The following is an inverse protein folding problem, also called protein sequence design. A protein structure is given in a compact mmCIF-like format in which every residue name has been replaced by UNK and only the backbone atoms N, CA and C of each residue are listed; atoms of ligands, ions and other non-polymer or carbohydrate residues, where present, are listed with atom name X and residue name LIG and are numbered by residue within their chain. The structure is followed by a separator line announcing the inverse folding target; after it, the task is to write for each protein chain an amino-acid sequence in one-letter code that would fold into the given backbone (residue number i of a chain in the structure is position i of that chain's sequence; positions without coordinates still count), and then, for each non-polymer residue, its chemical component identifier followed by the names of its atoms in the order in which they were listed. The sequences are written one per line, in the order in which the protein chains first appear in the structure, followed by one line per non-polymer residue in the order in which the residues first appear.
data_IF_908982402773
#
_entry.id   IF_908982402773
#
_cell.length_a   1.000
_cell.length_b   1.000
_cell.length_c   1.000
_cell.angle_alpha   90.00
_cell.angle_beta   90.00
_cell.angle_gamma   90.00
#
_symmetry.space_group_name_H-M   'P 1'
#
loop_
_entity.id
_entity.type
_entity.pdbx_description
1 polymer ?
#
# COMPACT_ATOMS: atom_id res chain seq x y z
N UNK A 1 10.76 -26.01 -26.37
CA UNK A 1 11.65 -24.74 -26.52
C UNK A 1 11.87 -24.00 -26.44
N UNK A 2 13.34 -23.74 -26.39
CA UNK A 2 14.90 -23.48 -25.84
C UNK A 2 14.50 -21.87 -25.55
N UNK A 3 15.02 -21.09 -24.73
CA UNK A 3 15.25 -20.00 -24.15
C UNK A 3 16.33 -19.22 -24.97
N UNK A 4 16.76 -18.41 -25.58
CA UNK A 4 18.15 -17.98 -25.39
C UNK A 4 18.28 -16.36 -24.59
N UNK A 5 19.54 -16.64 -24.36
CA UNK A 5 19.96 -14.77 -24.02
C UNK A 5 21.04 -14.30 -24.09
N UNK A 6 21.75 -13.27 -24.65
CA UNK A 6 22.38 -12.55 -24.83
C UNK A 6 23.05 -11.80 -23.85
N UNK A 7 24.28 -11.97 -22.94
CA UNK A 7 24.27 -11.31 -21.80
C UNK A 7 25.95 -10.38 -21.99
N UNK A 8 26.40 -9.40 -22.03
CA UNK A 8 27.45 -9.13 -22.22
C UNK A 8 28.00 -8.11 -20.81
N UNK A 9 28.93 -8.96 -19.82
CA UNK A 9 29.24 -8.57 -18.50
C UNK A 9 30.65 -8.72 -18.43
N UNK A 10 31.50 -7.95 -17.81
CA UNK A 10 32.72 -7.77 -17.26
C UNK A 10 33.29 -9.11 -16.84
N UNK A 11 32.61 -9.93 -15.62
CA UNK A 11 32.54 -10.63 -14.87
C UNK A 11 31.61 -11.97 -15.54
N UNK A 12 32.36 -12.68 -16.47
CA UNK A 12 32.30 -13.99 -17.61
C UNK A 12 31.71 -14.99 -16.16
N UNK A 13 32.01 -15.23 -15.13
CA UNK A 13 32.12 -15.78 -13.78
C UNK A 13 30.52 -15.94 -13.07
N UNK A 14 30.09 -14.78 -13.30
CA UNK A 14 28.64 -14.29 -12.26
C UNK A 14 27.82 -13.94 -13.94
N UNK A 15 27.88 -13.98 -14.97
CA UNK A 15 26.91 -14.50 -15.60
C UNK A 15 25.37 -15.09 -15.86
N UNK A 16 25.77 -16.36 -15.27
CA UNK A 16 24.44 -17.01 -14.93
C UNK A 16 23.91 -16.54 -13.61
N UNK A 17 23.98 -16.04 -12.42
CA UNK A 17 23.91 -15.69 -11.37
C UNK A 17 23.05 -13.93 -12.00
N UNK A 18 23.59 -13.40 -12.60
CA UNK A 18 22.93 -12.26 -13.41
C UNK A 18 21.55 -12.04 -13.99
N UNK A 19 22.07 -13.34 -14.80
CA UNK A 19 20.99 -13.66 -15.89
C UNK A 19 19.28 -14.62 -15.03
N UNK A 20 20.07 -15.25 -13.74
CA UNK A 20 19.08 -15.58 -13.03
C UNK A 20 18.49 -14.57 -12.16
N UNK A 21 19.05 -13.61 -11.53
CA UNK A 21 18.80 -12.63 -10.93
C UNK A 21 17.11 -11.85 -11.94
N UNK A 22 18.31 -11.41 -12.66
CA UNK A 22 17.08 -10.41 -14.18
C UNK A 22 15.66 -11.18 -13.86
N UNK A 23 15.91 -12.39 -14.64
CA UNK A 23 14.99 -13.47 -15.28
C UNK A 23 14.04 -13.52 -13.92
N UNK A 24 13.93 -13.95 -12.93
CA UNK A 24 13.30 -13.90 -11.57
C UNK A 24 12.25 -12.46 -11.45
N UNK A 25 12.87 -11.10 -11.71
CA UNK A 25 12.14 -9.93 -12.04
C UNK A 25 11.52 -9.62 -13.25
N UNK A 26 11.91 -9.86 -14.49
CA UNK A 26 11.10 -9.84 -15.70
C UNK A 26 10.31 -11.02 -16.44
N UNK A 27 10.36 -12.07 -15.42
CA UNK A 27 8.75 -13.27 -15.58
C UNK A 27 8.09 -12.99 -15.15
N UNK A 28 7.68 -12.00 -14.15
CA UNK A 28 6.77 -11.43 -13.42
C UNK A 28 5.69 -11.15 -14.46
N UNK A 29 4.44 -11.38 -14.07
CA UNK A 29 3.45 -10.25 -15.03
C UNK A 29 3.14 -9.50 -14.90
N UNK A 30 2.93 -8.37 -15.50
CA UNK A 30 2.57 -7.20 -15.31
C UNK A 30 1.01 -6.69 -15.47
N UNK A 31 0.36 -6.25 -14.16
CA UNK A 31 -0.68 -5.34 -13.96
C UNK A 31 -1.33 -4.66 -14.13
N UNK A 32 -1.88 -3.45 -14.50
CA UNK A 32 -2.75 -2.37 -14.08
C UNK A 32 -3.51 -2.71 -12.74
N UNK A 33 -3.36 -1.88 -12.12
CA UNK A 33 -4.09 -2.19 -10.74
C UNK A 33 -4.34 -1.03 -9.73
N UNK A 34 -5.55 -0.33 -9.23
CA UNK A 34 -5.96 0.36 -8.44
C UNK A 34 -5.49 0.52 -6.85
N UNK A 35 -4.78 1.59 -6.79
CA UNK A 35 -4.33 1.61 -5.02
C UNK A 35 -6.12 2.26 -4.48
N UNK A 36 -6.83 1.62 -3.26
CA UNK A 36 -7.72 2.35 -2.72
C UNK A 36 -7.50 2.44 -1.23
N UNK A 37 -7.21 3.52 -0.78
CA UNK A 37 -7.49 3.79 0.95
C UNK A 37 -9.02 4.21 1.59
N UNK A 38 -8.86 3.18 2.38
CA UNK A 38 -9.99 3.28 3.20
C UNK A 38 -9.75 3.87 4.56
N UNK A 39 -9.92 5.01 5.30
CA UNK A 39 -9.96 5.10 6.81
C UNK A 39 -11.01 5.17 7.97
N UNK A 40 -10.97 4.66 9.23
CA UNK A 40 -11.62 4.97 10.06
C UNK A 40 -11.08 5.61 11.28
N UNK A 41 -11.11 6.88 11.58
CA UNK A 41 -10.76 7.53 12.73
C UNK A 41 -11.41 6.86 14.08
N UNK A 42 -10.54 6.35 15.37
CA UNK A 42 -10.93 5.61 16.29
C UNK A 42 -10.81 6.55 17.79
N UNK A 43 -10.25 7.59 17.91
CA UNK A 43 -9.85 8.83 18.10
C UNK A 43 -9.43 10.06 17.68
N UNK A 44 -9.30 11.18 18.40
CA UNK A 44 -9.00 12.13 17.33
C UNK A 44 -7.57 12.40 17.71
N UNK A 45 -6.97 11.63 17.38
CA UNK A 45 -4.95 11.25 17.46
C UNK A 45 -4.35 10.10 16.70
N UNK A 46 -5.80 9.28 16.71
CA UNK A 46 -5.46 7.58 16.02
C UNK A 46 -6.36 7.34 15.12
N UNK A 47 -6.43 6.95 14.22
CA UNK A 47 -6.98 6.06 12.91
C UNK A 47 -6.79 5.42 12.44
N UNK A 48 -7.29 4.04 11.83
CA UNK A 48 -7.03 2.75 11.13
C UNK A 48 -7.36 3.52 9.78
N UNK A 49 -6.09 2.72 9.10
CA UNK A 49 -6.64 2.67 7.10
C UNK A 49 -6.48 1.07 6.88
N UNK A 50 -7.41 0.90 5.64
CA UNK A 50 -7.23 -0.03 4.76
C UNK A 50 -6.50 0.51 3.28
N UNK A 51 -5.66 -0.53 2.90
CA UNK A 51 -5.11 -0.44 1.54
C UNK A 51 -5.33 -1.53 1.23
N UNK A 52 -5.94 -1.30 -0.21
CA UNK A 52 -5.96 -2.02 -1.00
C UNK A 52 -5.79 -1.86 -2.65
N UNK A 53 -5.27 -3.12 -3.05
CA UNK A 53 -4.79 -3.01 -4.37
C UNK A 53 -5.38 -4.17 -4.98
N UNK A 54 -5.95 -3.53 -5.89
CA UNK A 54 -7.11 -4.62 -6.89
C UNK A 54 -7.26 -4.49 -8.52
N UNK A 55 -7.71 -5.16 -9.31
CA UNK A 55 -7.65 -4.91 -10.63
C UNK A 55 -8.84 -4.76 -11.47
N UNK A 56 -10.16 -5.27 -10.94
CA UNK A 56 -11.07 -5.06 -11.29
C UNK A 56 -12.05 -3.79 -10.63
N UNK A 57 -12.81 -3.64 -10.93
CA UNK A 57 -13.26 -2.49 -11.38
C UNK A 57 -14.74 -2.28 -10.18
N UNK A 58 -14.94 -3.72 -9.84
CA UNK A 58 -16.28 -4.11 -8.96
C UNK A 58 -16.11 -3.55 -7.59
N UNK A 59 -15.78 -2.44 -7.00
CA UNK A 59 -15.73 -1.50 -6.13
C UNK A 59 -17.06 -1.77 -5.47
N UNK A 60 -18.05 -2.64 -5.76
CA UNK A 60 -19.27 -3.11 -5.19
C UNK A 60 -18.63 -3.02 -3.75
N UNK A 61 -19.92 -2.61 -3.26
CA UNK A 61 -19.92 -1.99 -1.20
C UNK A 61 -18.73 -3.09 -0.89
N UNK A 62 -17.73 -2.71 -0.81
CA UNK A 62 -16.69 -3.42 0.25
C UNK A 62 -17.14 -3.60 1.94
N UNK A 63 -16.97 -4.66 2.00
CA UNK A 63 -17.16 -4.68 3.68
C UNK A 63 -17.06 -3.42 5.10
N UNK A 64 -16.13 -2.74 4.56
CA UNK A 64 -15.53 -1.58 4.71
C UNK A 64 -16.67 -0.30 5.26
N UNK A 65 -17.83 -0.02 3.76
CA UNK A 65 -18.35 0.92 4.11
C UNK A 65 -19.48 0.47 5.21
N UNK A 66 -19.51 -0.85 5.39
CA UNK A 66 -20.41 -1.78 6.54
C UNK A 66 -19.88 -1.44 7.54
N UNK A 67 -18.53 -1.44 7.78
CA UNK A 67 -17.85 -1.28 8.98
C UNK A 67 -17.19 0.28 9.11
N UNK A 68 -18.02 0.90 8.61
CA UNK A 68 -18.09 2.68 8.78
C UNK A 68 -16.63 3.02 8.49
N UNK A 69 -15.67 2.60 7.14
CA UNK A 69 -14.60 3.13 7.12
C UNK A 69 -15.39 4.41 5.70
N UNK A 70 -14.58 4.96 5.58
CA UNK A 70 -14.75 6.43 4.97
C UNK A 70 -13.63 6.32 2.94
N UNK A 71 -13.79 6.14 2.30
CA UNK A 71 -12.57 6.61 1.25
C UNK A 71 -11.91 7.25 1.37
N UNK A 72 -10.48 7.71 1.81
CA UNK A 72 -10.13 8.79 1.49
C UNK A 72 -9.28 9.25 0.35
N UNK A 73 -8.38 7.85 -0.50
CA UNK A 73 -7.94 8.12 -1.88
C UNK A 73 -8.17 6.86 -2.35
N UNK A 74 -8.12 7.20 -3.79
CA UNK A 74 -7.96 6.64 -4.89
C UNK A 74 -6.99 6.82 -5.86
N UNK A 75 -6.12 5.81 -6.05
CA UNK A 75 -4.98 6.33 -7.80
C UNK A 75 -5.78 5.94 -8.76
N UNK A 76 -5.35 5.93 -9.51
CA UNK A 76 -4.94 5.76 -11.44
C UNK A 76 -4.76 4.40 -11.48
N UNK A 77 -4.84 4.05 -12.36
CA UNK A 77 -4.21 2.52 -13.47
C UNK A 77 -2.63 2.60 -12.94
N UNK A 78 -2.13 1.86 -12.15
CA UNK A 78 -0.78 1.75 -12.03
C UNK A 78 -0.53 0.25 -12.41
N UNK A 79 0.91 0.14 -12.99
CA UNK A 79 1.54 -1.22 -12.84
C UNK A 79 2.21 -1.81 -11.90
N UNK A 80 1.40 -3.05 -11.56
CA UNK A 80 2.03 -3.78 -10.45
C UNK A 80 2.81 -5.04 -11.14
N UNK A 81 3.59 -5.79 -10.22
CA UNK A 81 4.12 -6.97 -10.76
C UNK A 81 3.47 -8.24 -9.59
N UNK A 82 2.86 -8.98 -10.33
CA UNK A 82 2.01 -10.20 -9.41
C UNK A 82 3.36 -10.78 -8.90
N UNK A 83 3.03 -11.72 -7.37
CA UNK A 83 3.53 -11.98 -6.61
C UNK A 83 4.78 -11.06 -5.66
N UNK A 84 5.00 -9.69 -6.17
CA UNK A 84 6.00 -8.97 -6.08
C UNK A 84 5.71 -8.29 -4.27
N UNK A 85 6.34 -7.96 -3.60
CA UNK A 85 5.50 -7.59 -2.54
C UNK A 85 5.35 -5.76 -2.69
N UNK A 86 4.75 -4.94 -2.08
CA UNK A 86 4.07 -3.84 -2.15
C UNK A 86 4.65 -3.20 -0.95
N UNK A 87 5.24 -2.21 -0.80
CA UNK A 87 6.22 -1.68 0.90
C UNK A 87 4.72 -0.35 0.49
N UNK A 88 4.62 -0.36 2.24
CA UNK A 88 3.49 1.25 2.28
C UNK A 88 4.29 2.01 3.37
N UNK A 89 4.37 3.15 3.40
CA UNK A 89 4.72 3.99 3.83
C UNK A 89 4.11 5.44 4.18
N UNK A 90 4.10 6.29 5.21
CA UNK A 90 3.24 7.12 5.56
C UNK A 90 4.48 8.41 6.38
N UNK A 91 4.10 9.81 5.21
CA UNK A 91 4.15 10.80 5.62
C UNK A 91 4.10 12.14 5.23
N UNK A 92 4.14 13.16 6.06
CA UNK A 92 3.40 14.60 6.40
C UNK A 92 2.94 14.15 7.83
N UNK A 93 1.51 14.89 8.50
CA UNK A 93 1.10 14.68 9.90
C UNK A 93 0.92 13.16 10.68
N UNK A 94 0.78 12.03 8.87
CA UNK A 94 0.36 10.98 9.52
C UNK A 94 1.73 10.01 9.74
N UNK A 95 1.77 9.81 11.13
CA UNK A 95 2.96 8.76 11.47
C UNK A 95 2.47 6.88 11.63
N UNK A 96 2.86 5.98 10.57
CA UNK A 96 2.47 4.43 10.97
C UNK A 96 2.95 3.99 12.67
N UNK A 97 2.37 3.25 12.95
CA UNK A 97 2.32 3.00 14.60
C UNK A 97 3.19 1.18 14.30
N UNK A 98 4.40 1.42 14.07
CA UNK A 98 5.52 0.55 13.80
C UNK A 98 5.43 -0.03 15.16
N UNK A 99 5.61 -1.48 15.26
CA UNK A 99 6.88 -1.73 16.57
C UNK A 99 8.22 -2.12 15.36
N UNK A 100 9.31 -1.53 16.42
CA UNK A 100 10.74 -2.04 16.27
C UNK A 100 10.63 -2.58 15.17
N UNK A 101 11.74 -2.86 13.72
CA UNK A 101 12.04 -3.26 12.97
C UNK A 101 10.89 -4.59 11.66
N UNK A 102 9.50 -3.91 11.89
CA UNK A 102 8.76 -3.86 11.21
C UNK A 102 8.29 -2.97 9.39
N UNK A 103 7.88 -3.66 9.06
CA UNK A 103 7.75 -3.01 7.46
C UNK A 103 6.05 -3.35 7.53
N UNK A 104 5.49 -2.64 7.05
CA UNK A 104 4.28 -2.08 6.65
C UNK A 104 4.10 -2.96 4.69
N UNK A 105 3.56 -3.78 4.50
CA UNK A 105 3.80 -4.86 3.37
C UNK A 105 3.11 -5.59 3.15
N UNK A 106 2.80 -5.60 1.72
CA UNK A 106 1.50 -7.07 1.54
C UNK A 106 2.15 -7.23 0.04
N UNK A 107 1.80 -8.72 -0.41
CA UNK A 107 1.91 -8.99 -1.87
C UNK A 107 1.27 -8.98 -2.52
N UNK A 108 1.34 -8.82 -4.21
CA UNK A 108 0.11 -8.42 -5.12
C UNK A 108 -0.10 -9.69 -6.05
N UNK A 109 -1.18 -10.12 -5.95
CA UNK A 109 -1.98 -11.34 -6.83
C UNK A 109 -3.12 -10.92 -7.30
N UNK A 110 -3.12 -11.14 -8.85
CA UNK A 110 -4.29 -10.68 -9.78
C UNK A 110 -5.31 -11.03 -9.21
N UNK A 111 -6.29 -10.68 -9.55
CA UNK A 111 -7.84 -10.96 -8.89
C UNK A 111 -8.37 -11.99 -7.61
N UNK A 112 -6.99 -11.38 -6.77
CA UNK A 112 -7.49 -11.36 -5.26
C UNK A 112 -7.15 -10.51 -4.82
N UNK A 113 -8.13 -10.30 -3.03
CA UNK A 113 -8.26 -9.19 -2.51
C UNK A 113 -6.83 -9.13 -1.70
N UNK A 114 -5.77 -8.10 -2.23
CA UNK A 114 -4.69 -7.45 -1.61
C UNK A 114 -4.87 -6.13 -0.52
N UNK A 115 -4.58 -6.86 0.68
CA UNK A 115 -5.13 -5.90 1.63
C UNK A 115 -3.85 -5.44 2.57
N UNK A 116 -3.72 -4.01 2.93
CA UNK A 116 -2.91 -3.98 4.00
C UNK A 116 -3.55 -3.28 5.25
N UNK A 117 -3.81 -3.55 6.42
CA UNK A 117 -3.75 -2.77 7.46
C UNK A 117 -3.06 -2.29 8.12
N UNK A 118 -2.76 -0.34 8.21
CA UNK A 118 -1.87 0.59 8.83
C UNK A 118 -3.00 0.93 9.91
N UNK A 119 -2.17 0.90 11.34
CA UNK A 119 -2.70 2.09 12.58
C UNK A 119 -1.23 2.73 12.22
N UNK A 120 -2.42 4.43 12.41
CA UNK A 120 -1.55 5.93 12.01
C UNK A 120 -1.94 6.40 13.36
N UNK A 121 -1.46 7.20 13.61
CA UNK A 121 -0.88 8.66 14.66
C UNK A 121 -1.01 10.00 14.13
N UNK A 122 -1.71 10.91 14.37
CA UNK A 122 -1.53 12.35 13.96
C UNK A 122 -0.22 12.71 14.94
N UNK A 123 0.60 13.10 14.17
CA UNK A 123 2.15 13.71 14.86
C UNK A 123 1.43 15.36 15.24
N UNK A 124 0.54 16.21 15.09
CA UNK A 124 0.47 17.23 15.17
C UNK A 124 -1.11 17.89 15.37
N UNK A 125 -1.89 17.61 16.61
CA UNK A 125 -3.06 17.56 16.74
C UNK A 125 -3.45 18.96 16.28
N UNK A 126 -2.43 20.06 15.95
CA UNK A 126 -2.85 21.78 15.45
C UNK A 126 -2.73 21.74 14.19
N UNK A 127 -2.61 21.24 13.86
CA UNK A 127 -2.97 21.25 12.12
C UNK A 127 -3.80 19.66 11.33
N UNK A 128 -4.28 19.62 10.27
CA UNK A 128 -5.16 19.06 9.30
C UNK A 128 -3.80 17.77 9.48
N UNK A 129 -5.11 16.82 9.62
CA UNK A 129 -5.14 15.24 9.75
C UNK A 129 -4.42 14.65 8.31
N UNK A 130 -3.94 15.60 8.13
CA UNK A 130 -3.54 15.16 6.54
C UNK A 130 -1.84 14.42 6.03
N UNK A 131 -2.19 13.56 5.35
CA UNK A 131 -0.45 13.17 4.69
C UNK A 131 -0.52 12.33 3.14
N UNK A 132 0.71 11.83 3.29
CA UNK A 132 0.97 10.93 2.10
C UNK A 132 1.29 9.76 2.41
N UNK A 133 0.68 8.69 1.79
CA UNK A 133 0.86 7.40 1.65
C UNK A 133 1.53 7.28 0.30
N UNK A 134 3.31 6.47 0.37
CA UNK A 134 3.13 6.22 -0.83
C UNK A 134 3.59 4.05 -0.74
N UNK A 135 3.45 3.62 -1.98
CA UNK A 135 3.64 2.47 -2.01
C UNK A 135 4.74 2.05 -3.19
N UNK A 136 5.97 0.80 -2.56
CA UNK A 136 7.04 1.08 -3.27
C UNK A 136 7.42 -0.24 -3.60
N UNK A 137 8.33 -0.60 -4.75
CA UNK A 137 8.27 -2.32 -4.51
C UNK A 137 9.90 -2.83 -3.72
N UNK A 138 10.42 -1.75 -3.25
CA UNK A 138 11.43 -2.12 -2.39
C UNK A 138 11.46 -1.07 -0.50
N UNK A 139 11.76 -1.79 0.41
CA UNK A 139 11.80 -0.96 1.56
C UNK A 139 12.66 -0.05 1.66
N UNK A 140 11.79 0.89 2.66
CA UNK A 140 12.62 1.92 2.70
C UNK A 140 14.21 1.82 2.92
N UNK A 141 15.06 2.82 2.07
CA UNK A 141 16.32 2.53 2.31
C UNK A 141 16.80 4.30 2.15
N UNK A 142 16.80 4.66 3.54
CA UNK A 142 17.20 6.33 4.40
C UNK A 142 18.50 6.87 3.06
N UNK A 143 19.26 5.56 3.11
CA UNK A 143 20.44 5.83 2.36
C UNK A 143 20.36 6.36 0.89
N UNK A 144 19.45 5.81 0.22
CA UNK A 144 18.96 6.06 -1.40
C UNK A 144 18.69 7.24 -1.22
N UNK A 145 19.86 7.92 -2.55
CA UNK A 145 18.88 9.43 -2.76
C UNK A 145 18.11 9.15 -3.59
N UNK A 146 17.05 8.46 -3.94
CA UNK A 146 15.81 8.40 -5.13
C UNK A 146 15.43 7.22 -5.08
N UNK A 147 14.18 7.24 -4.58
CA UNK A 147 13.07 5.82 -4.51
C UNK A 147 12.16 5.72 -5.26
N UNK A 148 11.74 5.24 -6.50
CA UNK A 148 11.08 5.11 -7.37
C UNK A 148 9.36 4.78 -6.51
N UNK A 149 8.42 5.04 -5.79
CA UNK A 149 7.32 4.71 -5.38
C UNK A 149 6.27 4.47 -6.97
N UNK A 150 5.78 3.63 -6.64
CA UNK A 150 4.51 2.88 -7.53
C UNK A 150 3.63 3.35 -7.37
N UNK A 151 2.79 4.11 -6.57
CA UNK A 151 1.91 5.31 -6.38
C UNK A 151 2.24 6.07 -5.12
N UNK A 152 1.70 7.73 -5.74
CA UNK A 152 2.30 8.00 -3.90
C UNK A 152 0.31 9.00 -3.73
N UNK A 153 -0.52 8.83 -2.65
CA UNK A 153 -1.68 9.28 -2.54
C UNK A 153 -1.65 9.88 -1.40
N UNK A 154 -2.29 11.29 -1.84
CA UNK A 154 -2.24 11.94 -0.39
C UNK A 154 -4.06 11.64 0.68
N UNK A 155 -3.52 11.77 1.73
CA UNK A 155 -4.79 11.56 2.36
C UNK A 155 -5.74 11.84 3.47
N UNK A 156 -6.23 12.19 3.60
CA UNK A 156 -7.05 13.01 4.94
C UNK A 156 -7.83 12.24 5.54
N UNK A 157 -7.62 12.30 7.00
CA UNK A 157 -8.51 11.67 7.25
C UNK A 157 -9.87 11.88 7.85
N UNK A 158 -10.89 11.38 8.08
CA UNK A 158 -12.41 11.59 8.23
C UNK A 158 -12.21 12.27 9.81
N UNK A 159 -13.41 13.25 9.80
CA UNK A 159 -13.15 13.97 11.43
C UNK A 159 -14.31 12.24 12.30
N UNK A 160 -13.21 12.79 13.64
CA UNK A 160 -14.09 11.77 14.28
C UNK A 160 -15.39 11.72 15.00
N UNK A 161 -16.56 10.87 14.46
CA UNK A 161 -17.81 10.45 14.95
C UNK A 161 -18.12 10.00 15.11
N UNK A 162 -18.31 10.51 17.09
CA UNK A 162 -18.40 9.45 17.78
C UNK A 162 -19.80 8.86 17.36
N UNK A 163 -19.82 7.28 17.40
CA UNK A 163 -20.86 6.26 17.48
C UNK A 163 -21.72 6.38 18.72
N UNK A 164 -23.14 7.16 18.17
CA UNK A 164 -24.06 7.43 19.32
C UNK A 164 -24.09 5.62 19.35
N UNK A 165 -23.85 5.33 20.58
CA UNK A 165 -24.47 3.52 20.84
C UNK A 165 -26.04 4.04 20.49
N UNK A 166 -26.92 3.82 19.64
CA UNK A 166 -27.74 3.69 19.65
C UNK A 166 -28.85 2.89 19.34
N UNK A 167 -28.14 1.77 20.75
CA UNK A 167 -29.20 0.68 20.89
C UNK A 167 -30.68 1.27 21.81
N UNK A 168 -31.79 1.49 20.89
CA UNK A 168 -32.75 1.90 21.72
C UNK A 168 -33.37 0.39 22.00
N UNK A 169 -32.95 -0.27 23.25
CA UNK A 169 -33.85 -1.22 22.71
C UNK A 169 -35.00 -0.67 23.80
N UNK A 170 -36.52 -1.06 22.08
CA UNK A 170 -37.64 -0.65 23.29
C UNK A 170 -37.94 -1.68 23.93
N UNK A 171 -37.94 -1.35 24.89
CA UNK A 171 -39.18 -2.06 26.19
C UNK A 171 -39.93 -0.67 27.04
#
# INVERSE_FOLDING_TARGET
MTAFWLIDCRQIQESVTFSSQVYREIICVPYMAKFVIFAKTHDPIEARLRCFCMTDDKIDKTLEQQENFTEVARSRDVEVLEGKPIYADCFGNLVPLTKSGQHHLFSFYAFKENRLALFIKIRDNTQEPCGRLSFMKEPRNYRALTQYAICNLNITLPSYCKESDSDQEEE
#
